data_IF_297911928886
#
_entry.id   IF_297911928886
#
_cell.length_a   1.000
_cell.length_b   1.000
_cell.length_c   1.000
_cell.angle_alpha   90.00
_cell.angle_beta   90.00
_cell.angle_gamma   90.00
#
_symmetry.space_group_name_H-M   'P 1'
#
loop_
_entity.id
_entity.type
_entity.pdbx_description
1 polymer ?
#
# COMPACT_ATOMS: atom_id res chain seq x y z
N UNK A 1 -56.08 50.37 1.77
CA UNK A 1 -56.09 48.30 1.68
C UNK A 1 -55.55 47.76 3.05
N UNK A 2 -56.33 46.50 3.09
CA UNK A 2 -56.41 45.56 4.03
C UNK A 2 -54.98 45.27 4.83
N UNK A 3 -55.41 45.36 6.60
CA UNK A 3 -54.06 44.63 7.08
C UNK A 3 -54.11 43.03 6.50
N UNK A 4 -52.89 41.99 7.08
CA UNK A 4 -52.72 40.71 8.18
C UNK A 4 -52.99 39.78 7.21
N UNK A 5 -52.37 38.91 7.37
CA UNK A 5 -52.48 37.38 7.89
C UNK A 5 -51.04 36.40 7.09
N UNK A 6 -50.18 36.27 8.31
CA UNK A 6 -49.27 34.89 8.21
C UNK A 6 -50.30 33.67 7.92
N UNK A 7 -49.48 32.61 7.57
CA UNK A 7 -49.30 31.32 7.74
C UNK A 7 -48.74 30.63 7.05
N UNK A 8 -47.75 29.69 7.83
CA UNK A 8 -47.23 28.10 7.09
C UNK A 8 -48.07 27.51 7.08
N UNK A 9 -48.35 26.62 5.83
CA UNK A 9 -48.76 24.87 6.13
C UNK A 9 -48.08 24.41 4.70
N UNK A 10 -47.10 23.71 4.96
CA UNK A 10 -46.50 22.21 4.33
C UNK A 10 -47.50 21.00 4.54
N UNK A 11 -48.10 20.86 2.93
CA UNK A 11 -49.08 19.27 3.07
C UNK A 11 -48.47 19.26 1.36
N UNK A 12 -48.48 18.09 1.05
CA UNK A 12 -47.98 16.72 1.18
C UNK A 12 -47.56 16.08 -0.40
N UNK A 13 -46.97 15.08 0.01
CA UNK A 13 -47.17 13.51 -0.83
C UNK A 13 -47.25 13.76 -2.21
N UNK A 14 -46.68 13.49 -2.94
CA UNK A 14 -46.57 13.18 -4.95
C UNK A 14 -46.12 11.88 -4.91
N UNK A 15 -46.58 10.97 -4.41
CA UNK A 15 -46.06 9.39 -5.19
C UNK A 15 -47.48 9.55 -6.33
N UNK A 16 -46.87 8.93 -7.49
CA UNK A 16 -46.88 8.48 -8.43
C UNK A 16 -47.93 9.24 -9.73
N UNK A 17 -46.71 9.67 -10.84
CA UNK A 17 -47.38 8.88 -12.21
C UNK A 17 -46.28 9.36 -13.46
N UNK A 18 -45.14 8.52 -13.36
CA UNK A 18 -44.69 8.52 -14.71
C UNK A 18 -43.88 7.10 -14.65
N UNK A 19 -44.12 6.22 -15.30
CA UNK A 19 -43.21 5.01 -16.43
C UNK A 19 -42.55 5.64 -17.10
N UNK A 20 -41.19 5.15 -17.27
CA UNK A 20 -40.51 5.09 -18.30
C UNK A 20 -39.40 3.78 -17.99
N UNK A 21 -39.11 2.72 -18.73
CA UNK A 21 -37.92 2.12 -18.56
C UNK A 21 -36.99 2.99 -19.01
N UNK A 22 -35.93 3.15 -18.00
CA UNK A 22 -34.80 3.52 -18.38
C UNK A 22 -33.66 3.08 -17.52
N UNK A 23 -32.76 2.02 -17.59
CA UNK A 23 -31.99 1.58 -17.04
C UNK A 23 -30.90 2.86 -17.17
N UNK A 24 -31.05 3.32 -15.98
CA UNK A 24 -29.84 4.44 -15.39
C UNK A 24 -28.72 3.52 -15.51
N UNK A 25 -28.58 3.13 -16.54
CA UNK A 25 -26.66 2.99 -16.42
C UNK A 25 -25.98 4.20 -15.74
N UNK A 26 -25.59 4.02 -14.37
CA UNK A 26 -24.56 5.17 -14.34
C UNK A 26 -23.60 5.15 -15.00
N UNK A 27 -23.54 6.44 -15.36
CA UNK A 27 -22.65 6.50 -16.17
C UNK A 27 -21.17 6.07 -15.79
N UNK A 28 -21.15 5.43 -16.66
CA UNK A 28 -19.47 4.47 -16.75
C UNK A 28 -18.51 5.24 -16.57
N UNK A 29 -18.27 6.40 -16.66
CA UNK A 29 -17.48 7.35 -15.85
C UNK A 29 -17.11 7.41 -14.69
N UNK A 30 -18.01 7.24 -13.87
CA UNK A 30 -17.97 7.48 -12.35
C UNK A 30 -18.16 5.74 -11.48
N UNK A 31 -17.67 4.89 -12.16
CA UNK A 31 -17.24 3.99 -11.28
C UNK A 31 -15.60 3.94 -11.15
N UNK A 32 -15.47 4.01 -9.83
CA UNK A 32 -14.52 3.65 -9.07
C UNK A 32 -13.77 2.46 -9.29
N UNK A 33 -12.45 2.54 -9.66
CA UNK A 33 -11.70 0.86 -10.60
C UNK A 33 -10.82 0.85 -9.41
N UNK A 34 -10.42 -0.52 -9.47
CA UNK A 34 -9.63 -0.98 -8.70
C UNK A 34 -7.46 -0.26 -9.72
N UNK A 35 -6.88 0.32 -9.03
CA UNK A 35 -5.57 0.64 -9.73
C UNK A 35 -4.53 0.11 -8.83
N UNK A 36 -3.84 -0.17 -10.17
CA UNK A 36 -2.83 -1.38 -9.62
C UNK A 36 -1.49 -0.15 -9.32
N UNK A 37 -0.56 0.12 -8.27
CA UNK A 37 0.38 1.34 -8.45
C UNK A 37 1.54 0.23 -8.06
N UNK A 38 2.10 -0.14 -8.88
CA UNK A 38 3.48 -1.25 -8.71
C UNK A 38 4.49 -0.15 -8.67
N UNK A 39 5.11 -0.54 -7.51
CA UNK A 39 6.55 0.54 -7.44
C UNK A 39 7.88 0.67 -8.67
N UNK A 40 7.91 2.24 -8.97
CA UNK A 40 8.77 1.48 -10.41
C UNK A 40 10.35 2.01 -9.99
N UNK A 41 11.40 1.34 -10.47
CA UNK A 41 12.60 1.25 -9.50
C UNK A 41 13.36 2.94 -10.08
N UNK A 42 12.69 3.52 -10.92
CA UNK A 42 13.30 5.08 -11.11
C UNK A 42 12.89 5.75 -10.39
N UNK A 43 11.78 5.60 -8.94
CA UNK A 43 11.31 6.18 -7.95
C UNK A 43 12.69 6.26 -7.08
N UNK A 44 13.47 5.41 -7.39
CA UNK A 44 14.32 5.23 -5.87
C UNK A 44 16.00 5.59 -6.60
N UNK A 45 16.21 6.68 -6.38
CA UNK A 45 17.93 6.68 -6.74
C UNK A 45 18.27 6.25 -6.40
N UNK A 46 19.57 5.74 -7.01
CA UNK A 46 20.92 5.26 -6.41
C UNK A 46 21.60 5.47 -4.80
N UNK A 47 21.64 4.47 -3.96
CA UNK A 47 22.06 4.84 -2.70
C UNK A 47 23.42 4.72 -2.63
N UNK A 48 23.82 5.79 -1.56
CA UNK A 48 25.21 5.81 -1.18
C UNK A 48 25.34 5.35 0.46
N UNK A 49 24.47 5.16 1.32
CA UNK A 49 24.82 4.70 2.46
C UNK A 49 23.86 3.04 2.94
N UNK A 50 23.92 2.25 3.63
CA UNK A 50 23.23 1.14 4.10
C UNK A 50 21.94 1.89 5.73
N UNK A 51 21.81 2.77 5.77
CA UNK A 51 20.89 3.51 6.27
C UNK A 51 20.17 4.16 5.20
N UNK A 52 20.22 4.67 4.07
CA UNK A 52 19.60 4.94 3.27
C UNK A 52 18.53 3.82 2.46
N UNK A 53 19.31 2.65 2.08
CA UNK A 53 18.71 1.33 2.18
C UNK A 53 17.53 0.77 3.43
N UNK A 54 17.91 1.31 4.67
CA UNK A 54 16.89 0.89 4.87
C UNK A 54 15.79 2.20 5.31
N UNK A 55 15.43 2.75 4.86
CA UNK A 55 14.16 3.75 4.48
C UNK A 55 14.13 3.58 3.40
N UNK A 56 14.60 3.29 2.60
CA UNK A 56 13.97 2.42 1.38
C UNK A 56 12.72 1.33 1.97
N UNK A 57 13.60 0.26 2.51
CA UNK A 57 12.86 -0.42 2.88
C UNK A 57 11.83 -0.30 3.52
N UNK A 58 11.86 -0.04 4.61
CA UNK A 58 10.55 0.94 5.27
C UNK A 58 9.76 1.96 4.68
N UNK A 59 9.91 2.54 3.84
CA UNK A 59 9.14 3.28 2.67
C UNK A 59 8.53 2.26 1.91
N UNK A 60 9.01 0.65 1.25
CA UNK A 60 8.49 -0.13 0.68
C UNK A 60 7.40 -0.86 1.42
N UNK A 61 7.90 -1.04 2.63
CA UNK A 61 6.84 -1.97 3.14
C UNK A 61 5.49 -1.24 3.67
N UNK A 62 5.97 -0.31 4.44
CA UNK A 62 5.00 1.04 4.32
C UNK A 62 3.69 0.97 2.97
N UNK A 63 4.58 1.33 1.56
CA UNK A 63 3.45 1.43 0.29
C UNK A 63 3.10 0.13 -0.05
N UNK A 64 3.82 -1.31 0.67
CA UNK A 64 3.31 -2.86 0.20
C UNK A 64 2.21 -2.91 0.82
N UNK A 65 2.15 -2.39 2.50
CA UNK A 65 0.96 -2.25 3.34
C UNK A 65 -0.18 -1.61 2.90
N UNK A 66 0.07 -0.34 2.48
CA UNK A 66 -1.17 0.69 2.21
C UNK A 66 -1.85 -0.33 1.06
N UNK A 67 -1.26 -0.80 -0.32
CA UNK A 67 -1.76 -1.10 -1.37
C UNK A 67 -2.43 -2.35 -1.09
N UNK A 68 -1.82 -2.95 0.04
CA UNK A 68 -2.97 -4.26 0.37
C UNK A 68 -3.92 -4.53 1.29
N UNK A 69 -3.72 -3.10 2.17
CA UNK A 69 -5.40 -3.01 2.57
C UNK A 69 -6.34 -2.56 2.36
N UNK A 70 -5.88 -1.20 0.73
CA UNK A 70 -6.63 -1.40 -0.17
C UNK A 70 -7.59 -2.36 -0.94
N UNK A 71 -6.32 -3.31 -1.76
CA UNK A 71 -7.09 -4.65 -2.49
C UNK A 71 -7.43 -5.58 -1.42
N UNK A 72 -7.27 -5.29 -0.26
CA UNK A 72 -8.05 -6.02 0.84
C UNK A 72 -9.99 -5.81 0.84
N UNK A 73 -9.66 -4.12 1.15
CA UNK A 73 -11.48 -3.58 0.92
C UNK A 73 -11.60 -4.03 -0.70
N UNK A 74 -11.12 -3.70 -1.89
CA UNK A 74 -11.52 -4.21 -3.18
C UNK A 74 -12.03 -6.26 -2.99
N UNK A 75 -11.08 -6.97 -2.58
CA UNK A 75 -11.55 -8.09 -2.45
C UNK A 75 -13.06 -8.14 -1.55
N UNK A 76 -13.50 -7.50 -0.70
CA UNK A 76 -14.67 -7.54 -0.25
C UNK A 76 -15.59 -7.56 -0.69
N UNK A 77 -15.59 -6.35 -2.14
CA UNK A 77 -16.83 -6.13 -2.52
C UNK A 77 -16.42 -6.39 -3.98
N UNK A 78 -15.63 -7.37 -4.51
CA UNK A 78 -15.90 -7.46 -6.02
C UNK A 78 -16.40 -9.75 -6.06
N UNK A 79 -17.58 -9.25 -6.17
CA UNK A 79 -17.88 -10.80 -6.45
C UNK A 79 -17.38 -11.62 -8.14
N UNK A 80 -16.88 -10.68 -8.83
CA UNK A 80 -16.48 -11.47 -9.91
C UNK A 80 -14.89 -11.92 -9.80
N UNK A 81 -14.77 -13.49 -10.59
CA UNK A 81 -13.40 -13.42 -10.44
C UNK A 81 -12.22 -12.81 -11.07
N UNK A 82 -12.75 -12.54 -12.35
CA UNK A 82 -11.90 -11.80 -12.75
C UNK A 82 -10.83 -10.34 -12.27
N UNK A 83 -11.97 -10.41 -11.45
CA UNK A 83 -11.54 -8.78 -10.93
C UNK A 83 -11.01 -9.24 -9.36
N UNK A 84 -10.98 -10.12 -8.91
CA UNK A 84 -10.40 -10.67 -7.80
C UNK A 84 -9.23 -11.09 -7.65
N UNK A 85 -8.91 -12.00 -9.44
CA UNK A 85 -7.78 -12.48 -9.79
C UNK A 85 -6.72 -11.00 -9.92
N UNK A 86 -7.25 -10.24 -10.66
CA UNK A 86 -6.67 -8.95 -11.03
C UNK A 86 -5.93 -8.23 -10.04
N UNK A 87 -6.74 -7.73 -8.91
CA UNK A 87 -6.39 -7.69 -7.32
C UNK A 87 -5.02 -8.38 -6.58
N UNK A 88 -5.68 -9.90 -6.70
CA UNK A 88 -4.38 -10.61 -6.39
C UNK A 88 -3.61 -10.44 -7.06
N UNK A 89 -3.33 -10.94 -8.03
CA UNK A 89 -2.30 -10.60 -8.76
C UNK A 89 -1.15 -9.13 -9.08
N UNK A 90 -1.86 -7.99 -8.61
CA UNK A 90 -1.56 -6.93 -8.35
C UNK A 90 -0.96 -6.60 -6.89
N UNK A 91 -1.28 -7.25 -6.10
CA UNK A 91 -0.62 -7.49 -4.68
C UNK A 91 0.62 -7.96 -4.72
N UNK A 92 0.60 -9.28 -5.64
CA UNK A 92 1.92 -10.08 -6.07
C UNK A 92 3.12 -9.15 -6.78
N UNK A 93 2.64 -8.30 -7.90
CA UNK A 93 3.97 -7.51 -8.27
C UNK A 93 4.05 -6.61 -7.38
N UNK A 94 3.62 -5.89 -6.57
CA UNK A 94 4.14 -4.86 -5.37
C UNK A 94 5.05 -5.47 -5.03
N UNK A 95 5.00 -6.58 -4.29
CA UNK A 95 5.66 -7.19 -3.67
C UNK A 95 7.25 -7.87 -4.52
N UNK A 96 7.17 -8.18 -5.49
CA UNK A 96 7.52 -8.55 -6.23
C UNK A 96 9.11 -7.48 -6.21
N UNK A 97 8.09 -6.47 -7.61
CA UNK A 97 8.51 -5.16 -7.47
C UNK A 97 9.91 -4.65 -6.39
N UNK A 98 8.85 -4.46 -4.97
CA UNK A 98 9.47 -3.96 -3.86
C UNK A 98 11.00 -4.89 -3.76
N UNK A 99 11.09 -6.01 -3.82
CA UNK A 99 11.99 -6.99 -3.53
C UNK A 99 12.88 -6.39 -4.60
N UNK A 100 12.66 -6.99 -5.81
CA UNK A 100 13.96 -6.06 -6.70
C UNK A 100 14.50 -4.96 -6.68
N UNK A 101 13.76 -4.05 -6.41
CA UNK A 101 14.19 -2.17 -5.93
C UNK A 101 15.27 -2.38 -4.76
N UNK A 102 15.08 -3.48 -3.52
CA UNK A 102 15.61 -3.76 -2.49
C UNK A 102 17.13 -4.70 -2.93
N UNK A 103 16.95 -5.52 -3.86
CA UNK A 103 17.96 -6.65 -3.78
C UNK A 103 19.27 -5.87 -5.00
N UNK A 104 18.74 -4.79 -5.74
CA UNK A 104 19.52 -4.27 -6.63
C UNK A 104 20.66 -3.26 -5.39
N UNK A 105 19.41 -2.66 -4.62
CA UNK A 105 20.35 -1.71 -3.53
C UNK A 105 20.92 -2.47 -2.59
N UNK A 106 20.73 -3.38 -2.12
CA UNK A 106 21.77 -4.59 -1.13
C UNK A 106 22.92 -4.74 -1.99
N UNK A 107 22.70 -4.70 -3.01
CA UNK A 107 24.29 -5.41 -4.11
C UNK A 107 24.97 -4.16 -4.37
N UNK A 108 24.61 -3.03 -4.12
CA UNK A 108 25.48 -1.96 -4.41
C UNK A 108 25.81 -1.15 -3.03
N UNK A 109 25.52 -1.34 -1.78
CA UNK A 109 25.50 -1.10 -0.34
C UNK A 109 26.29 -2.11 0.25
N UNK A 110 26.21 -3.20 -0.09
CA UNK A 110 26.84 -4.79 0.61
C UNK A 110 28.54 -4.14 0.96
N UNK A 111 29.06 -4.00 -0.37
CA UNK A 111 30.68 -4.13 -0.69
C UNK A 111 30.92 -2.47 0.12
N UNK A 112 30.14 -1.46 0.50
CA UNK A 112 31.20 -0.41 1.20
C UNK A 112 30.62 -0.05 2.29
N UNK A 113 30.08 -1.29 2.97
CA UNK A 113 30.20 -1.82 4.88
C UNK A 113 31.98 -2.17 4.84
N UNK A 114 32.35 -1.65 5.78
CA UNK A 114 33.59 -1.84 6.47
C UNK A 114 34.16 -2.66 7.51
N UNK A 115 33.13 -3.02 8.53
CA UNK A 115 33.11 -3.70 9.25
C UNK A 115 32.31 -5.21 8.77
N UNK A 116 32.49 -6.20 9.61
CA UNK A 116 32.05 -7.69 9.75
C UNK A 116 30.53 -7.76 10.71
N UNK A 117 30.59 -6.69 11.35
CA UNK A 117 29.45 -6.75 12.46
C UNK A 117 28.18 -5.82 11.75
N UNK A 118 29.04 -4.88 10.55
CA UNK A 118 27.89 -4.59 9.60
C UNK A 118 26.85 -4.93 8.65
N UNK A 119 28.19 -5.55 7.91
CA UNK A 119 27.75 -6.96 6.93
C UNK A 119 26.87 -7.78 7.54
N UNK A 120 27.22 -8.45 9.00
CA UNK A 120 26.14 -9.41 9.24
C UNK A 120 24.93 -8.85 9.71
N UNK A 121 24.80 -7.84 10.44
CA UNK A 121 23.55 -7.07 10.47
C UNK A 121 22.62 -6.68 9.20
N UNK A 122 23.19 -5.99 8.26
CA UNK A 122 22.72 -6.33 7.00
C UNK A 122 22.83 -7.25 5.94
N UNK A 123 22.72 -8.59 6.40
CA UNK A 123 21.99 -9.77 6.36
C UNK A 123 21.31 -9.79 6.63
N UNK A 124 21.30 -10.14 8.37
CA UNK A 124 19.96 -9.86 8.95
C UNK A 124 18.92 -9.21 8.49
N UNK A 125 19.24 -7.87 8.47
CA UNK A 125 17.86 -6.24 8.04
C UNK A 125 17.29 -7.07 6.85
N UNK A 126 18.16 -7.50 5.70
CA UNK A 126 17.55 -8.00 4.85
C UNK A 126 16.48 -9.44 4.61
N UNK A 127 17.10 -10.54 5.51
CA UNK A 127 16.12 -11.17 5.52
C UNK A 127 15.33 -11.78 6.61
N UNK A 128 15.38 -10.63 7.39
CA UNK A 128 13.94 -10.24 8.38
C UNK A 128 13.10 -9.05 7.31
N UNK A 129 13.34 -8.41 7.17
CA UNK A 129 12.48 -7.41 5.54
C UNK A 129 12.07 -8.17 4.24
N UNK A 130 12.91 -9.45 4.08
CA UNK A 130 11.87 -10.39 3.02
C UNK A 130 11.22 -10.75 3.66
N UNK A 131 11.52 -11.49 4.78
CA UNK A 131 10.30 -12.12 5.69
C UNK A 131 8.70 -11.45 6.04
N UNK A 132 9.08 -10.05 6.35
CA UNK A 132 7.69 -9.24 6.64
C UNK A 132 7.37 -9.01 5.07
N UNK A 133 8.08 -8.90 4.13
CA UNK A 133 7.40 -8.84 2.80
C UNK A 133 6.41 -9.88 2.32
N UNK A 134 6.86 -10.97 2.67
CA UNK A 134 6.35 -12.10 2.94
C UNK A 134 4.96 -12.38 3.46
N UNK A 135 4.97 -11.53 4.61
CA UNK A 135 3.67 -11.52 5.36
C UNK A 135 2.45 -10.29 5.24
N UNK A 136 2.80 -9.58 4.64
CA UNK A 136 1.88 -8.74 3.68
C UNK A 136 1.53 -9.13 2.47
N UNK A 137 -0.15 -9.21 3.00
CA UNK A 137 -1.47 -9.73 2.44
C UNK A 137 -2.33 -9.43 2.17
N UNK A 138 -3.51 -9.49 1.41
CA UNK A 138 -4.25 -8.37 1.21
C UNK A 138 -5.55 -8.23 2.55
N UNK A 139 -5.38 -9.31 3.30
CA UNK A 139 -5.91 -9.94 4.22
C UNK A 139 -5.06 -9.47 5.84
N UNK A 140 -3.96 -8.69 5.78
CA UNK A 140 -3.64 -8.02 6.85
C UNK A 140 -1.60 -8.61 6.59
N UNK A 141 -1.32 -7.89 7.93
CA UNK A 141 -0.04 -7.87 7.69
C UNK A 141 0.53 -8.88 9.10
N UNK A 142 1.81 -9.28 8.88
CA UNK A 142 2.21 -10.02 9.94
C UNK A 142 2.97 -9.42 10.58
N UNK A 143 2.58 -8.74 11.47
CA UNK A 143 3.37 -7.83 12.59
C UNK A 143 4.09 -8.19 13.29
N UNK A 144 4.37 -9.78 13.62
CA UNK A 144 5.47 -10.38 14.56
C UNK A 144 6.93 -10.21 13.46
N UNK A 145 6.52 -10.38 12.15
CA UNK A 145 8.00 -10.59 11.11
C UNK A 145 7.92 -9.13 11.16
N UNK A 146 7.20 -7.71 10.64
CA UNK A 146 7.25 -6.45 10.58
C UNK A 146 8.12 -5.86 11.86
N UNK A 147 7.93 -6.61 13.08
CA UNK A 147 8.36 -6.33 14.22
C UNK A 147 10.41 -7.30 14.24
N UNK A 148 10.37 -8.14 14.16
CA UNK A 148 11.93 -8.19 13.42
C UNK A 148 12.70 -7.66 12.50
N UNK A 149 11.80 -7.31 11.52
CA UNK A 149 12.36 -6.68 10.32
C UNK A 149 12.91 -4.97 11.04
N UNK A 150 12.30 -4.32 11.92
CA UNK A 150 12.31 -3.31 12.91
C UNK A 150 13.67 -3.59 13.25
N UNK A 151 13.45 -4.35 14.72
CA UNK A 151 14.47 -4.88 15.32
C UNK A 151 16.42 -4.69 14.69
N UNK A 152 16.02 -5.54 13.58
CA UNK A 152 17.17 -5.84 12.87
C UNK A 152 17.74 -4.57 12.28
N UNK A 153 16.66 -3.89 11.53
CA UNK A 153 17.29 -2.42 11.43
C UNK A 153 18.02 -1.59 12.28
N UNK A 154 17.34 -1.41 13.53
CA UNK A 154 17.90 -0.53 14.32
C UNK A 154 19.26 -0.66 14.97
N UNK A 155 19.36 -2.63 15.56
CA UNK A 155 20.38 -2.68 15.65
C UNK A 155 21.40 -2.38 14.32
N UNK A 156 21.00 -2.61 13.30
CA UNK A 156 22.09 -2.12 11.64
C UNK A 156 22.60 -0.40 11.98
N UNK A 157 21.61 0.49 12.25
CA UNK A 157 21.85 1.84 11.79
C UNK A 157 22.47 1.92 13.36
N UNK A 158 22.11 1.22 14.77
CA UNK A 158 23.63 1.71 15.38
C UNK A 158 24.83 1.41 15.60
N UNK A 159 25.23 0.64 14.43
CA UNK A 159 26.52 0.20 13.98
C UNK A 159 26.96 1.02 12.88
N UNK A 160 26.01 1.69 12.41
CA UNK A 160 26.47 2.99 11.14
C UNK A 160 26.70 4.24 11.81
N UNK A 161 26.02 4.17 13.02
CA UNK A 161 26.72 5.75 13.93
C UNK A 161 28.54 5.42 13.77
N UNK A 162 29.30 6.90 13.56
CA UNK A 162 30.60 7.17 13.97
C UNK A 162 30.54 7.25 15.89
N UNK A 163 31.63 6.38 15.75
CA UNK A 163 31.90 6.13 17.31
C UNK A 163 33.12 7.15 17.21
#
# INVERSE_FOLDING_TARGET
MKQYLSLLAVCLLAGCSAGPQATESVPQTLRSSYQCDVPQAQAFPPLQTAADLVVNMRHLSQHAQARNFVAGQWLAHSDALPERDRISACSTQILQASRQIIDAQYQAVYPTLTSQAQRDALKETIATWRTAMQGITPQGVNDTALAAFNTAAERLLALLQPH
#
